data_IF_717555446827
#
_entry.id   IF_717555446827
#
_cell.length_a   1.000
_cell.length_b   1.000
_cell.length_c   1.000
_cell.angle_alpha   90.00
_cell.angle_beta   90.00
_cell.angle_gamma   90.00
#
_symmetry.space_group_name_H-M   'P 1'
#
loop_
_entity.id
_entity.type
_entity.pdbx_description
1 polymer ?
#
# COMPACT_ATOMS: atom_id res chain seq x y z
N UNK A 1 -27.28 3.06 0.66
CA UNK A 1 -26.77 1.57 0.91
C UNK A 1 -25.68 1.51 -0.29
N UNK A 2 -24.58 1.82 -0.02
CA UNK A 2 -23.46 2.00 -0.95
C UNK A 2 -22.98 0.64 -1.20
N UNK A 3 -23.67 0.31 -2.64
CA UNK A 3 -23.01 -1.17 -3.21
C UNK A 3 -21.70 -0.92 -3.13
N UNK A 4 -20.62 -1.53 -2.16
CA UNK A 4 -19.12 -2.08 -2.76
C UNK A 4 -18.88 -3.31 -3.15
N UNK A 5 -18.51 -2.91 -4.38
CA UNK A 5 -17.61 -4.10 -5.24
C UNK A 5 -17.03 -4.70 -4.54
N UNK A 6 -16.73 -6.15 -4.30
CA UNK A 6 -15.52 -7.61 -3.84
C UNK A 6 -14.87 -6.45 -4.23
N UNK A 7 -13.98 -5.99 -4.91
CA UNK A 7 -12.98 -5.36 -4.88
C UNK A 7 -12.41 -4.12 -4.08
N UNK A 8 -13.57 -3.18 -4.13
CA UNK A 8 -13.69 -2.11 -3.24
C UNK A 8 -13.34 -2.47 -1.54
N UNK A 9 -13.67 -3.35 -0.99
CA UNK A 9 -14.14 -3.98 -0.21
C UNK A 9 -12.26 -4.64 0.35
N UNK A 10 -11.98 -5.21 -0.64
CA UNK A 10 -10.67 -5.81 -0.21
C UNK A 10 -9.58 -4.58 0.09
N UNK A 11 -9.51 -3.70 -0.83
CA UNK A 11 -9.05 -2.69 -1.07
C UNK A 11 -8.92 -1.53 0.72
N UNK A 12 -10.64 -1.90 0.86
CA UNK A 12 -10.37 -1.11 2.47
C UNK A 12 -10.20 -1.83 3.64
N UNK A 13 -10.39 -3.40 3.44
CA UNK A 13 -9.21 -4.13 4.38
C UNK A 13 -8.00 -4.16 4.47
N UNK A 14 -7.12 -3.77 3.22
CA UNK A 14 -5.67 -3.81 3.51
C UNK A 14 -5.80 -2.44 4.10
N UNK A 15 -5.97 -1.60 3.25
CA UNK A 15 -5.64 0.02 4.16
C UNK A 15 -6.01 0.19 5.49
N UNK A 16 -7.13 -0.79 6.25
CA UNK A 16 -7.41 -1.10 7.38
C UNK A 16 -5.98 -1.83 8.05
N UNK A 17 -5.51 -2.57 7.65
CA UNK A 17 -4.36 -3.47 7.87
C UNK A 17 -3.10 -2.34 7.81
N UNK A 18 -3.04 -1.48 6.75
CA UNK A 18 -1.59 -0.61 6.66
C UNK A 18 -1.69 0.63 7.94
N UNK A 19 -2.94 0.92 8.37
CA UNK A 19 -3.13 2.07 9.25
C UNK A 19 -2.56 1.77 10.19
N UNK A 20 -2.58 0.42 10.90
CA UNK A 20 -1.86 0.20 12.20
C UNK A 20 -0.62 0.17 12.46
N UNK A 21 -0.33 -0.30 11.04
CA UNK A 21 1.55 -0.73 10.91
C UNK A 21 1.96 1.19 10.83
N UNK A 22 1.37 1.85 10.48
CA UNK A 22 2.03 2.93 10.15
C UNK A 22 2.04 3.76 11.39
N UNK A 23 0.98 3.69 11.94
CA UNK A 23 0.65 4.42 13.35
C UNK A 23 1.94 3.31 14.06
N UNK A 24 2.28 2.34 14.17
CA UNK A 24 3.17 1.82 15.32
C UNK A 24 4.69 2.44 14.85
N UNK A 25 4.57 2.53 13.68
CA UNK A 25 6.47 2.78 13.13
C UNK A 25 6.67 4.39 13.15
N UNK A 26 5.61 4.97 13.58
CA UNK A 26 5.39 7.02 13.50
C UNK A 26 5.22 6.96 15.02
N UNK A 27 4.90 6.16 15.47
CA UNK A 27 4.62 6.94 17.35
C UNK A 27 5.82 6.55 18.28
N UNK A 28 6.72 6.43 17.48
CA UNK A 28 8.19 6.60 18.29
C UNK A 28 8.68 5.30 19.21
N UNK A 29 7.55 4.21 18.88
CA UNK A 29 7.96 2.98 19.91
C UNK A 29 9.23 2.23 19.64
N UNK A 30 9.78 2.70 18.33
CA UNK A 30 11.09 2.34 18.04
C UNK A 30 12.14 3.05 18.30
N UNK A 31 13.23 2.83 19.27
CA UNK A 31 14.43 3.41 19.21
C UNK A 31 15.65 2.84 18.25
N UNK A 32 15.05 3.71 17.05
CA UNK A 32 16.59 3.54 16.27
C UNK A 32 17.00 4.55 15.78
N UNK A 33 18.23 3.93 15.11
CA UNK A 33 19.42 4.99 15.05
C UNK A 33 20.65 4.83 14.05
N UNK A 34 20.77 6.00 13.18
CA UNK A 34 21.65 5.72 12.52
C UNK A 34 20.97 4.89 10.90
N UNK A 35 21.56 4.26 10.24
CA UNK A 35 21.07 3.85 8.93
C UNK A 35 19.67 3.14 9.35
N UNK A 36 19.12 2.40 10.67
CA UNK A 36 18.31 1.87 10.90
C UNK A 36 17.05 2.61 11.15
N UNK A 37 17.25 4.04 11.52
CA UNK A 37 16.43 5.33 11.48
C UNK A 37 16.06 5.42 10.03
N UNK A 38 16.96 5.45 9.37
CA UNK A 38 16.36 6.10 7.97
C UNK A 38 16.01 5.06 7.27
N UNK A 39 16.14 3.79 7.67
CA UNK A 39 15.58 2.75 6.42
C UNK A 39 13.93 2.71 7.13
N UNK A 40 13.79 2.58 8.19
CA UNK A 40 12.58 2.38 9.10
C UNK A 40 11.75 3.94 8.40
N UNK A 41 12.29 5.50 7.99
CA UNK A 41 11.75 6.10 7.89
C UNK A 41 11.50 5.76 6.22
N UNK A 42 12.57 5.26 5.07
CA UNK A 42 11.70 4.97 3.76
C UNK A 42 10.96 3.82 4.09
N UNK A 43 10.73 3.09 4.84
CA UNK A 43 10.00 1.89 4.75
C UNK A 43 8.34 2.50 5.17
N UNK A 44 8.27 3.57 5.87
CA UNK A 44 7.53 3.53 6.25
C UNK A 44 6.73 4.86 5.45
N UNK A 45 7.99 5.71 4.53
CA UNK A 45 7.12 6.62 3.25
C UNK A 45 6.62 5.50 2.40
N UNK A 46 7.11 4.33 1.65
CA UNK A 46 6.40 3.28 1.10
C UNK A 46 5.21 2.71 1.58
N UNK A 47 4.81 2.94 2.75
CA UNK A 47 3.48 2.25 3.21
C UNK A 47 2.56 2.95 3.15
N UNK A 48 2.86 4.62 3.42
CA UNK A 48 1.82 5.38 2.93
C UNK A 48 1.72 5.93 1.80
N UNK A 49 2.55 5.31 0.74
CA UNK A 49 2.61 6.09 -0.74
C UNK A 49 1.51 4.62 -1.07
N UNK A 50 1.57 3.79 -0.54
CA UNK A 50 0.78 2.65 -0.49
C UNK A 50 -0.67 2.74 -0.56
N UNK A 51 -0.83 3.15 0.86
CA UNK A 51 -1.75 3.35 1.40
C UNK A 51 -2.86 4.13 0.39
N UNK A 52 -2.27 5.53 -0.29
CA UNK A 52 -2.78 6.58 -0.86
C UNK A 52 -2.86 6.00 -2.19
N UNK A 53 -2.31 5.04 -2.49
CA UNK A 53 -2.47 4.14 -4.04
C UNK A 53 -4.04 3.70 -3.84
N UNK A 54 -3.97 2.61 -2.76
CA UNK A 54 -5.44 1.39 -2.19
C UNK A 54 -6.46 2.56 -2.12
N UNK A 55 -6.28 3.73 -1.41
CA UNK A 55 -7.07 5.02 -1.18
C UNK A 55 -7.65 5.81 -2.50
N UNK A 56 -6.64 6.07 -3.21
CA UNK A 56 -6.94 6.68 -4.76
C UNK A 56 -8.17 5.67 -5.96
N UNK A 57 -7.33 4.35 -5.72
CA UNK A 57 -8.18 3.34 -6.56
C UNK A 57 -9.62 3.12 -5.72
N UNK A 58 -9.96 3.31 -4.41
CA UNK A 58 -11.38 3.17 -3.56
C UNK A 58 -11.76 4.53 -4.55
N UNK A 59 -11.30 5.35 -4.52
CA UNK A 59 -12.02 7.49 -5.06
C UNK A 59 -12.35 7.53 -6.28
N UNK A 60 -11.53 6.34 -7.73
CA UNK A 60 -11.56 6.63 -8.98
C UNK A 60 -11.95 4.77 -9.38
N UNK A 61 -12.52 3.89 -9.29
CA UNK A 61 -12.99 3.00 -9.44
C UNK A 61 -12.77 2.59 -11.27
N UNK A 62 -12.96 3.55 -11.76
CA UNK A 62 -12.96 4.02 -13.54
C UNK A 62 -11.52 4.13 -14.18
N UNK A 63 -10.73 4.37 -13.72
CA UNK A 63 -9.20 4.60 -13.95
C UNK A 63 -8.50 3.26 -13.87
N UNK A 64 -9.08 1.98 -13.09
CA UNK A 64 -7.91 1.42 -12.44
C UNK A 64 -7.72 0.34 -14.12
N UNK A 65 -8.18 0.66 -14.85
CA UNK A 65 -7.66 -0.21 -15.97
C UNK A 65 -6.51 -0.01 -17.13
N UNK A 66 -5.98 0.98 -16.85
CA UNK A 66 -4.80 1.92 -17.15
C UNK A 66 -3.55 1.78 -17.22
N UNK A 67 -3.38 1.09 -15.38
CA UNK A 67 -2.31 0.62 -14.56
C UNK A 67 -1.52 -0.61 -14.47
N UNK A 68 -1.71 -1.96 -15.36
CA UNK A 68 -1.86 -2.82 -15.41
C UNK A 68 -0.27 -2.96 -15.77
N UNK A 69 1.11 -2.63 -15.32
CA UNK A 69 2.08 -3.16 -16.31
C UNK A 69 1.97 -4.78 -16.58
N UNK A 70 1.74 -4.67 -18.03
CA UNK A 70 1.80 -6.40 -18.60
C UNK A 70 3.00 -6.72 -17.71
N UNK A 71 2.56 -7.86 -17.01
CA UNK A 71 3.52 -8.35 -16.57
C UNK A 71 4.11 -9.44 -17.99
N UNK A 72 5.83 -8.97 -18.11
CA UNK A 72 6.84 -8.88 -19.02
C UNK A 72 6.61 -10.37 -18.91
N UNK A 73 5.84 -11.59 -19.83
CA UNK A 73 6.18 -12.80 -19.91
C UNK A 73 7.60 -12.95 -20.57
N UNK A 74 8.31 -13.28 -19.65
CA UNK A 74 9.91 -13.25 -19.41
C UNK A 74 10.30 -14.27 -18.37
N UNK A 75 9.94 -15.69 -18.07
CA UNK A 75 10.84 -16.81 -18.02
C UNK A 75 10.49 -17.88 -17.71
N UNK A 76 10.65 -18.42 -19.46
CA UNK A 76 10.57 -19.88 -20.30
C UNK A 76 12.54 -19.98 -19.01
N UNK A 77 12.14 -20.40 -17.79
CA UNK A 77 13.36 -21.30 -17.55
C UNK A 77 13.48 -22.92 -18.56
N UNK A 78 14.15 -23.06 -18.70
CA UNK A 78 14.73 -24.04 -19.01
C UNK A 78 14.14 -25.61 -18.82
#
# INVERSE_FOLDING_TARGET
MTQYSTYSLVLREHIADLDPLIERWTSGHFLLTGAAQDEAGEFVGRLRELRADLASRIARPDLDGRTAPLVADGMTVR
#
